data_IF_898521338806
#
_entry.id   IF_898521338806
#
_cell.length_a   1.000
_cell.length_b   1.000
_cell.length_c   1.000
_cell.angle_alpha   90.00
_cell.angle_beta   90.00
_cell.angle_gamma   90.00
#
_symmetry.space_group_name_H-M   'P 1'
#
loop_
_entity.id
_entity.type
_entity.pdbx_description
1 polymer ?
#
# COMPACT_ATOMS: atom_id res chain seq x y z
N UNK A 1 1.70 1.48 25.13
CA UNK A 1 0.03 2.41 24.71
C UNK A 1 0.55 2.04 23.06
N UNK A 2 -0.94 1.35 22.53
CA UNK A 2 -0.51 1.45 21.29
C UNK A 2 -1.03 3.06 20.21
N UNK A 3 -0.15 3.79 19.55
CA UNK A 3 -0.43 4.78 19.41
C UNK A 3 -1.88 4.50 17.99
N UNK A 4 -2.46 5.80 18.26
CA UNK A 4 -3.57 5.89 17.60
C UNK A 4 -3.28 6.19 15.69
N UNK A 5 -4.40 5.23 14.67
CA UNK A 5 -4.39 5.70 13.35
C UNK A 5 -4.27 7.18 13.12
N UNK A 6 -3.90 8.07 12.50
CA UNK A 6 -3.83 9.32 12.42
C UNK A 6 -4.28 9.09 10.69
N UNK A 7 -5.61 9.80 11.03
CA UNK A 7 -6.42 10.30 9.61
C UNK A 7 -5.48 11.39 8.87
N UNK A 8 -5.30 10.86 7.72
CA UNK A 8 -4.63 11.75 6.65
C UNK A 8 -3.20 11.99 6.95
N UNK A 9 -2.75 10.47 7.31
CA UNK A 9 -1.43 10.55 7.56
C UNK A 9 -0.98 8.84 6.61
N UNK A 10 -0.32 8.45 6.62
CA UNK A 10 0.65 7.63 5.56
C UNK A 10 1.07 6.44 6.96
N UNK A 11 0.29 5.57 6.70
CA UNK A 11 0.93 4.46 7.74
C UNK A 11 1.12 3.02 7.13
N UNK A 12 1.82 2.28 7.19
CA UNK A 12 2.26 0.98 7.45
C UNK A 12 1.53 -0.18 8.08
N UNK A 13 1.04 -1.18 7.15
CA UNK A 13 0.85 -2.70 8.15
C UNK A 13 1.31 -3.71 7.69
N UNK A 14 1.81 -4.16 8.58
CA UNK A 14 2.18 -5.80 8.08
C UNK A 14 1.49 -6.67 8.53
N UNK A 15 1.18 -7.62 8.30
CA UNK A 15 0.64 -8.71 8.04
C UNK A 15 1.15 -10.28 7.74
N UNK A 16 1.67 -10.90 9.10
CA UNK A 16 1.68 -12.21 8.48
C UNK A 16 0.91 -13.39 9.51
N UNK A 17 1.16 -14.70 9.03
CA UNK A 17 0.52 -15.80 8.99
C UNK A 17 1.67 -16.95 8.87
N UNK A 18 1.77 -17.61 9.99
CA UNK A 18 2.52 -19.03 10.22
C UNK A 18 1.63 -20.23 10.53
N UNK A 19 1.44 -21.10 10.02
CA UNK A 19 0.06 -22.00 10.28
C UNK A 19 -1.25 -21.44 10.88
N UNK A 20 -1.57 -21.17 12.14
CA UNK A 20 -2.70 -20.95 12.78
C UNK A 20 -2.21 -19.78 13.58
N UNK A 21 -1.03 -19.19 13.98
CA UNK A 21 -0.56 -18.06 14.21
C UNK A 21 -0.30 -16.79 13.47
N UNK A 22 -1.32 -15.68 13.78
CA UNK A 22 -0.93 -14.70 12.91
C UNK A 22 -0.04 -13.59 13.72
N UNK A 23 0.66 -12.41 12.70
CA UNK A 23 1.53 -11.54 13.64
C UNK A 23 0.79 -10.37 12.57
N UNK A 24 1.12 -9.02 13.84
CA UNK A 24 0.19 -8.35 13.13
C UNK A 24 1.66 -6.78 13.23
N UNK A 25 1.59 -6.05 12.49
CA UNK A 25 2.08 -4.61 12.61
C UNK A 25 1.77 -3.29 12.12
N UNK A 26 1.31 -2.71 13.13
CA UNK A 26 1.20 -1.19 12.54
C UNK A 26 2.41 -0.59 12.91
N UNK A 27 2.83 0.17 11.51
CA UNK A 27 4.46 1.24 11.31
C UNK A 27 5.42 0.64 12.14
N UNK A 28 5.85 0.73 12.78
CA UNK A 28 7.04 0.86 13.26
C UNK A 28 7.19 0.12 15.06
N UNK A 29 5.49 0.31 15.52
CA UNK A 29 4.94 0.05 16.81
C UNK A 29 5.09 -2.06 17.36
N UNK A 30 4.55 -2.10 18.00
CA UNK A 30 4.76 -3.42 18.48
C UNK A 30 4.08 -4.42 17.54
N UNK A 31 4.33 -5.87 17.73
CA UNK A 31 3.93 -6.58 17.31
C UNK A 31 3.24 -7.79 17.70
N UNK A 32 1.73 -7.29 17.60
CA UNK A 32 0.46 -7.66 18.37
C UNK A 32 0.31 -9.25 17.67
N UNK A 33 -0.03 -10.11 18.46
CA UNK A 33 0.04 -11.74 18.15
C UNK A 33 -1.12 -12.05 18.43
N UNK A 34 -1.70 -13.16 17.42
CA UNK A 34 -3.28 -13.90 18.25
C UNK A 34 -2.94 -15.80 17.02
N UNK A 35 -3.84 -16.16 17.39
CA UNK A 35 -4.20 -17.15 16.89
C UNK A 35 -5.54 -18.26 16.84
N UNK A 36 -6.03 -18.29 15.40
CA UNK A 36 -6.81 -19.21 15.23
C UNK A 36 -7.34 -20.22 16.29
N UNK A 37 -8.61 -20.75 17.46
CA UNK A 37 -8.71 -21.62 17.99
C UNK A 37 -9.04 -22.64 16.64
N UNK A 38 -8.95 -24.30 17.49
CA UNK A 38 -8.98 -24.97 16.63
C UNK A 38 -8.02 -26.28 16.42
N UNK A 39 -7.75 -27.13 15.70
CA UNK A 39 -6.57 -27.79 15.46
C UNK A 39 -6.12 -27.68 13.25
N UNK A 40 -6.69 -26.69 12.83
CA UNK A 40 -6.89 -26.52 11.41
C UNK A 40 -5.29 -25.45 11.85
N UNK A 41 -4.44 -25.83 10.57
CA UNK A 41 -3.33 -24.70 10.24
C UNK A 41 -3.28 -24.01 8.73
N UNK A 42 -4.24 -24.81 8.07
CA UNK A 42 -4.14 -24.27 6.75
C UNK A 42 -4.90 -23.38 6.47
N UNK A 43 -4.95 -22.35 5.68
CA UNK A 43 -5.85 -21.65 5.00
C UNK A 43 -6.41 -21.56 3.47
N UNK A 44 -7.50 -22.11 2.92
CA UNK A 44 -7.54 -22.28 1.60
C UNK A 44 -8.49 -21.35 1.63
N UNK A 45 -8.49 -20.30 0.80
CA UNK A 45 -9.15 -19.23 0.30
C UNK A 45 -9.56 -19.46 -1.35
N UNK A 46 -10.58 -19.66 -1.15
CA UNK A 46 -11.16 -19.79 -2.48
C UNK A 46 -11.95 -18.81 -3.74
N UNK A 47 -11.97 -17.38 -3.00
CA UNK A 47 -12.36 -16.42 -2.76
C UNK A 47 -11.69 -15.11 -3.36
N UNK A 48 -11.51 -14.31 -4.47
CA UNK A 48 -10.77 -13.24 -4.64
C UNK A 48 -10.20 -12.41 -3.79
N UNK A 49 -8.80 -12.00 -3.62
CA UNK A 49 -8.71 -11.07 -2.59
C UNK A 49 -9.07 -9.52 -3.04
N UNK A 50 -9.63 -8.80 -2.39
CA UNK A 50 -10.23 -7.70 -2.33
C UNK A 50 -10.00 -6.26 -1.51
N UNK A 51 -9.62 -5.79 -2.17
CA UNK A 51 -8.92 -4.24 -1.64
C UNK A 51 -9.56 -2.90 -1.55
N UNK A 52 -10.20 -2.50 -0.05
CA UNK A 52 -10.59 -1.41 -0.17
C UNK A 52 -12.65 -1.27 0.19
N UNK A 53 -12.83 -2.37 -0.38
CA UNK A 53 -14.54 -2.80 -0.30
C UNK A 53 -14.84 -4.34 -1.15
N UNK A 54 -15.66 -4.72 -0.54
CA UNK A 54 -16.30 -5.78 -0.67
C UNK A 54 -17.78 -5.92 -1.70
N UNK A 55 -17.85 -6.55 -3.01
CA UNK A 55 -19.00 -5.94 -3.42
C UNK A 55 -20.75 -6.59 -2.94
N UNK A 56 -21.92 -6.12 -2.96
CA UNK A 56 -22.63 -6.39 -2.30
C UNK A 56 -23.43 -7.49 -1.96
N UNK A 57 -23.22 -8.26 -3.16
CA UNK A 57 -23.58 -9.69 -3.14
C UNK A 57 -22.93 -10.95 -2.37
N UNK A 58 -21.93 -10.41 -1.55
CA UNK A 58 -21.10 -11.11 -0.76
C UNK A 58 -21.53 -11.50 0.60
N UNK A 59 -21.56 -12.77 1.38
CA UNK A 59 -22.78 -13.75 2.54
C UNK A 59 -22.86 -12.14 3.45
N UNK A 60 -23.82 -12.14 4.19
CA UNK A 60 -24.32 -10.83 5.20
C UNK A 60 -23.38 -11.07 6.24
N UNK A 61 -22.64 -12.12 6.60
CA UNK A 61 -21.47 -11.90 7.51
C UNK A 61 -20.04 -11.06 7.41
N UNK A 62 -19.92 -10.79 6.22
CA UNK A 62 -18.83 -9.96 5.16
C UNK A 62 -19.09 -8.26 5.98
N UNK A 63 -20.75 -7.91 5.68
CA UNK A 63 -21.63 -6.61 4.96
C UNK A 63 -21.86 -6.08 6.52
N UNK A 64 -21.75 -7.49 7.44
CA UNK A 64 -22.13 -6.37 8.96
C UNK A 64 -20.72 -6.32 9.71
N UNK A 65 -19.36 -7.03 8.87
CA UNK A 65 -18.23 -6.53 9.54
C UNK A 65 -17.65 -5.39 9.50
N UNK A 66 -17.83 -5.24 7.61
CA UNK A 66 -17.64 -3.91 6.83
C UNK A 66 -18.93 -3.28 6.09
N UNK A 67 -19.24 -2.11 6.94
CA UNK A 67 -20.26 -1.18 6.54
C UNK A 67 -19.78 -0.39 5.53
N UNK A 68 -18.84 0.14 5.09
CA UNK A 68 -18.07 1.22 4.70
C UNK A 68 -16.73 0.78 3.86
N UNK A 69 -16.38 1.26 2.66
CA UNK A 69 -15.20 1.10 2.05
C UNK A 69 -13.96 2.08 3.08
N UNK A 70 -12.76 1.23 2.13
CA UNK A 70 -11.75 2.16 2.57
C UNK A 70 -11.93 3.68 1.29
N UNK A 71 -12.12 5.15 2.18
CA UNK A 71 -12.00 6.29 1.49
C UNK A 71 -10.61 6.51 1.80
N UNK A 72 -10.37 6.57 1.09
CA UNK A 72 -8.63 7.08 1.57
C UNK A 72 -7.29 6.38 0.19
N UNK A 73 -6.32 6.49 0.19
CA UNK A 73 -5.45 6.05 -0.74
C UNK A 73 -4.59 4.62 -0.53
N UNK A 74 -3.80 4.33 -0.91
CA UNK A 74 -3.00 3.28 -0.83
C UNK A 74 -1.67 2.90 -1.74
N UNK A 75 -0.93 3.22 -1.06
CA UNK A 75 0.25 4.04 -1.67
C UNK A 75 1.19 3.09 -2.19
N UNK A 76 1.66 1.67 -1.60
CA UNK A 76 2.34 0.54 -2.04
C UNK A 76 1.73 -0.97 -1.45
N UNK A 77 1.40 -1.87 -2.38
CA UNK A 77 1.00 -3.28 -1.71
C UNK A 77 2.63 -4.24 -1.51
N UNK A 78 2.94 -4.95 -1.30
CA UNK A 78 3.01 -6.26 -1.10
C UNK A 78 2.42 -7.86 -0.57
N UNK A 79 2.83 -8.64 -1.55
CA UNK A 79 1.47 -9.77 -1.07
C UNK A 79 3.03 -11.22 -1.58
N UNK A 80 2.96 -11.64 0.06
CA UNK A 80 3.73 -12.93 -0.51
C UNK A 80 5.45 -12.51 -1.26
N UNK A 81 6.03 -11.10 -0.67
CA UNK A 81 7.11 -10.93 -1.00
C UNK A 81 7.12 -10.57 -2.25
N UNK A 82 5.87 -10.34 -3.51
CA UNK A 82 5.86 -9.99 -4.69
C UNK A 82 5.14 -7.91 -4.15
N UNK A 83 6.22 -7.38 -5.19
CA UNK A 83 5.51 -5.82 -4.97
C UNK A 83 4.53 -5.64 -5.93
N UNK A 84 3.32 -5.23 -5.73
CA UNK A 84 2.13 -4.89 -6.72
C UNK A 84 2.08 -3.30 -6.42
N UNK A 85 3.10 -2.71 -7.46
CA UNK A 85 3.56 -0.97 -7.48
C UNK A 85 2.20 -0.90 -8.65
N UNK A 86 1.59 -1.07 -9.62
CA UNK A 86 1.03 -1.01 -10.61
C UNK A 86 -0.48 -2.05 -10.19
N UNK A 87 -1.23 -1.40 -8.65
CA UNK A 87 -2.45 -2.43 -8.76
C UNK A 87 -3.71 -2.68 -9.43
N UNK A 88 -3.47 -1.37 -10.27
CA UNK A 88 -4.87 -1.29 -11.27
C UNK A 88 -4.94 -2.34 -12.50
N UNK A 89 -3.12 -2.47 -12.47
CA UNK A 89 -3.14 -3.53 -13.97
C UNK A 89 -3.21 -4.73 -13.71
N UNK A 90 -3.31 -5.18 -12.12
CA UNK A 90 -3.78 -6.73 -11.68
C UNK A 90 -5.23 -6.83 -11.54
N UNK A 91 -5.81 -5.59 -11.38
CA UNK A 91 -7.27 -5.90 -10.74
C UNK A 91 -8.31 -6.10 -12.02
N UNK A 92 -9.24 -7.05 -11.13
CA UNK A 92 -10.30 -7.93 -12.09
C UNK A 92 -11.43 -7.18 -12.30
N UNK A 93 -11.66 -6.42 -11.34
CA UNK A 93 -12.47 -5.38 -11.04
C UNK A 93 -12.35 -3.82 -10.33
N UNK A 94 -12.60 -2.96 -10.86
CA UNK A 94 -12.37 -1.37 -10.30
C UNK A 94 -13.55 -0.57 -10.16
N UNK A 95 -13.94 -0.17 -8.82
CA UNK A 95 -14.93 0.74 -8.84
C UNK A 95 -14.16 2.13 -8.30
N UNK A 96 -15.16 2.97 -8.68
CA UNK A 96 -14.84 4.48 -7.94
C UNK A 96 -13.46 5.00 -7.21
N UNK A 97 -12.31 4.38 -8.27
CA UNK A 97 -10.63 3.98 -8.53
C UNK A 97 -10.19 5.60 -8.91
N UNK A 98 -9.19 6.44 -8.50
CA UNK A 98 -9.25 7.40 -9.34
C UNK A 98 -7.04 7.55 -8.61
N UNK A 99 -6.31 8.20 -9.65
CA UNK A 99 -4.99 7.90 -8.82
C UNK A 99 -4.71 9.23 -7.84
N UNK A 100 -4.30 8.84 -7.03
CA UNK A 100 -3.97 9.97 -5.61
C UNK A 100 -2.65 10.67 -6.17
N UNK A 101 -3.29 12.03 -6.15
CA UNK A 101 -2.33 13.49 -6.87
C UNK A 101 -2.01 14.07 -5.43
N UNK A 102 -2.00 13.47 -3.86
CA UNK A 102 -1.69 13.98 -2.64
C UNK A 102 -0.17 13.75 -2.42
N UNK A 103 0.13 14.69 -1.34
CA UNK A 103 1.62 14.29 -0.44
C UNK A 103 2.00 12.47 -0.57
N UNK A 104 3.32 12.32 -0.56
CA UNK A 104 4.62 13.57 -0.53
C UNK A 104 5.09 13.55 -2.03
N UNK A 105 4.24 12.79 -3.21
CA UNK A 105 4.37 13.42 -4.56
C UNK A 105 3.75 14.90 -5.03
N UNK A 106 3.91 15.85 -4.80
CA UNK A 106 3.33 16.95 -5.64
C UNK A 106 3.94 17.07 -7.02
N UNK A 107 3.09 17.88 -7.82
CA UNK A 107 3.21 18.09 -9.57
C UNK A 107 4.68 18.55 -9.31
N UNK A 108 5.58 18.50 -10.25
CA UNK A 108 7.00 19.03 -10.36
C UNK A 108 7.60 19.05 -9.32
N UNK A 109 7.56 18.23 -7.83
CA UNK A 109 9.23 18.11 -7.12
C UNK A 109 9.80 17.20 -7.85
N UNK A 110 9.94 16.24 -8.91
CA UNK A 110 10.93 16.00 -9.03
C UNK A 110 11.19 16.49 -10.82
N UNK A 111 12.17 16.96 -11.25
CA UNK A 111 12.56 17.75 -12.50
C UNK A 111 13.21 17.10 -13.12
N UNK A 112 13.08 17.55 -14.98
CA UNK A 112 13.54 17.36 -15.84
C UNK A 112 12.76 15.85 -16.42
N UNK A 113 11.32 15.42 -16.18
CA UNK A 113 11.02 14.41 -15.92
C UNK A 113 11.30 13.17 -15.26
N UNK A 114 11.63 13.71 -14.28
CA UNK A 114 12.03 12.29 -13.12
C UNK A 114 11.04 11.94 -12.59
N UNK A 115 10.63 10.43 -12.06
CA UNK A 115 9.74 9.97 -11.86
C UNK A 115 9.17 10.16 -10.34
N UNK A 116 8.37 10.77 -9.60
CA UNK A 116 8.44 10.55 -8.02
C UNK A 116 7.76 9.33 -7.29
N UNK A 117 8.51 8.77 -6.76
CA UNK A 117 8.57 7.53 -6.19
C UNK A 117 7.83 7.54 -4.74
N UNK A 118 6.56 7.56 -3.90
CA UNK A 118 6.37 7.98 -2.66
C UNK A 118 7.06 6.70 -1.85
N UNK A 119 7.24 7.39 -0.41
CA UNK A 119 7.27 6.17 0.45
C UNK A 119 6.89 6.83 1.53
N UNK A 120 5.78 6.53 2.29
CA UNK A 120 4.58 7.26 3.05
C UNK A 120 5.11 8.36 3.32
N UNK A 121 5.69 9.40 3.99
CA UNK A 121 5.36 10.71 4.18
C UNK A 121 6.43 11.47 3.72
N UNK A 122 7.50 10.59 2.98
CA UNK A 122 9.07 11.28 2.12
C UNK A 122 8.54 10.67 0.52
N UNK A 123 9.93 10.86 -0.10
CA UNK A 123 9.96 10.46 -1.79
C UNK A 123 11.26 10.33 -1.81
N UNK A 124 11.20 9.82 -2.91
CA UNK A 124 12.34 9.58 -3.63
C UNK A 124 12.05 9.95 -5.47
N UNK A 125 13.11 11.10 -5.92
CA UNK A 125 12.90 11.14 -7.29
C UNK A 125 13.77 10.12 -8.05
N UNK A 126 13.48 9.21 -9.06
CA UNK A 126 13.68 8.23 -10.14
C UNK A 126 13.91 9.32 -11.37
N UNK A 127 15.31 9.82 -11.54
CA UNK A 127 15.73 10.28 -12.39
C UNK A 127 15.81 9.59 -13.60
N UNK A 128 15.86 10.18 -14.83
CA UNK A 128 16.08 9.61 -16.42
C UNK A 128 17.43 9.59 -16.58
N UNK A 129 18.16 8.86 -17.61
CA UNK A 129 19.18 9.18 -17.47
C UNK A 129 19.70 10.99 -18.17
N UNK A 130 20.86 11.16 -17.84
CA UNK A 130 21.47 12.29 -18.10
C UNK A 130 21.58 13.25 -16.89
N UNK A 131 20.41 12.97 -15.89
CA UNK A 131 20.38 13.94 -14.63
C UNK A 131 20.43 12.92 -13.57
N UNK A 132 20.95 13.61 -12.35
CA UNK A 132 21.25 13.41 -11.14
C UNK A 132 20.54 14.50 -10.29
N UNK A 133 20.63 14.49 -8.47
CA UNK A 133 20.85 14.89 -7.40
C UNK A 133 19.22 14.46 -7.02
N UNK A 134 18.98 15.07 -5.77
CA UNK A 134 18.07 14.61 -4.67
C UNK A 134 15.99 14.98 -6.34
N UNK A 135 16.16 16.14 -6.74
CA UNK A 135 15.14 16.83 -7.43
C UNK A 135 15.50 15.96 -9.14
N UNK A 136 16.45 15.69 -9.62
CA UNK A 136 16.72 15.21 -10.48
C UNK A 136 17.25 16.92 -11.26
N UNK A 137 17.53 17.55 -10.97
CA UNK A 137 17.93 19.27 -11.52
C UNK A 137 19.13 19.43 -11.73
N UNK A 138 20.08 18.11 -11.43
CA UNK A 138 21.58 18.58 -11.90
C UNK A 138 22.06 17.58 -13.25
N UNK A 139 22.50 18.81 -14.64
CA UNK A 139 22.78 17.69 -15.35
C UNK A 139 24.09 16.86 -15.41
N UNK A 140 24.09 15.37 -15.91
CA UNK A 140 25.45 14.87 -15.92
C UNK A 140 26.03 14.97 -17.31
N UNK A 141 25.80 15.71 -17.45
CA UNK A 141 26.53 15.75 -19.04
C UNK A 141 27.75 17.09 -18.73
N UNK A 142 28.44 16.75 -18.39
CA UNK A 142 30.06 17.61 -18.73
C UNK A 142 30.46 18.14 -19.71
N UNK A 143 30.30 19.53 -20.16
CA UNK A 143 30.82 20.18 -21.03
C UNK A 143 31.75 19.74 -21.46
N UNK A 144 32.86 19.38 -22.74
CA UNK A 144 33.79 18.52 -22.42
C UNK A 144 34.31 20.06 -23.99
#
# INVERSE_FOLDING_TARGET
CLEPVRIGAWHSVKISRIKNRGMLQMDNGEVVRGQSKGTLLELNLGEPLYIGGVPEFLPLKYSLVVQVGLDGAIQRMIVNDEVWDDMLSFSTDQRNIEPYNGPPCTPGICKNNGRCIPILEDYRCQCVDGFSGKWCNQSTFKNR
#
